data_IF_290819299038
#
_entry.id   IF_290819299038
#
_cell.length_a   1.000
_cell.length_b   1.000
_cell.length_c   1.000
_cell.angle_alpha   90.00
_cell.angle_beta   90.00
_cell.angle_gamma   90.00
#
_symmetry.space_group_name_H-M   'P 1'
#
loop_
_entity.id
_entity.type
_entity.pdbx_description
1 polymer ?
#
# COMPACT_ATOMS: atom_id res chain seq x y z
N UNK A 1 -12.50 -61.23 -37.19
CA UNK A 1 -10.86 -62.36 -36.48
C UNK A 1 -10.05 -61.93 -35.88
N UNK A 2 -9.63 -62.62 -35.15
CA UNK A 2 -8.60 -62.80 -33.69
C UNK A 2 -8.29 -61.74 -33.21
N UNK A 3 -8.39 -61.15 -31.95
CA UNK A 3 -7.26 -60.85 -31.19
C UNK A 3 -6.19 -60.89 -30.61
N UNK A 4 -4.82 -59.86 -30.32
CA UNK A 4 -4.06 -60.59 -29.70
C UNK A 4 -3.85 -59.18 -28.19
N UNK A 5 -3.54 -60.44 -26.88
CA UNK A 5 -3.55 -59.55 -26.08
C UNK A 5 -2.30 -59.54 -25.62
N UNK A 6 -1.79 -59.03 -24.77
CA UNK A 6 -0.45 -58.74 -23.79
C UNK A 6 -1.02 -57.95 -22.46
N UNK A 7 -1.49 -59.32 -21.75
CA UNK A 7 -1.04 -58.62 -20.07
C UNK A 7 0.07 -58.74 -19.95
N UNK A 8 0.75 -57.90 -19.01
CA UNK A 8 1.91 -58.20 -17.75
C UNK A 8 1.43 -57.27 -16.95
N UNK A 9 0.98 -57.89 -15.59
CA UNK A 9 0.76 -57.03 -14.30
C UNK A 9 2.32 -57.63 -13.74
N UNK A 10 3.12 -56.78 -12.99
CA UNK A 10 4.33 -56.75 -11.76
C UNK A 10 3.97 -55.54 -11.00
N UNK A 11 3.25 -55.64 -10.06
CA UNK A 11 3.16 -54.78 -9.10
C UNK A 11 4.72 -54.15 -8.42
N UNK A 12 4.46 -52.68 -8.19
CA UNK A 12 5.41 -51.89 -7.44
C UNK A 12 4.71 -50.63 -7.28
N UNK A 13 4.47 -49.76 -6.17
CA UNK A 13 4.04 -48.80 -5.12
C UNK A 13 3.35 -47.89 -6.01
N UNK A 14 2.06 -47.68 -5.44
CA UNK A 14 1.31 -46.18 -5.96
C UNK A 14 1.96 -45.31 -5.46
N UNK A 15 1.78 -44.08 -5.93
CA UNK A 15 1.72 -42.46 -5.69
C UNK A 15 1.14 -41.48 -6.99
N UNK A 16 -0.02 -42.24 -7.32
CA UNK A 16 -0.53 -41.27 -8.14
C UNK A 16 -0.41 -39.59 -7.43
N UNK A 17 0.65 -38.61 -8.45
CA UNK A 17 0.13 -37.77 -7.98
C UNK A 17 -0.81 -37.20 -8.81
N UNK A 18 -2.09 -37.21 -8.78
CA UNK A 18 -2.60 -36.22 -9.25
C UNK A 18 -2.33 -35.00 -9.61
N UNK A 19 -1.95 -34.77 -10.35
CA UNK A 19 -2.26 -33.11 -11.07
C UNK A 19 -3.45 -32.72 -11.03
N UNK A 20 -3.79 -31.93 -9.96
CA UNK A 20 -5.48 -31.75 -9.71
C UNK A 20 -5.08 -30.40 -10.74
N UNK A 21 -5.21 -30.50 -11.79
CA UNK A 21 -5.63 -29.08 -12.91
C UNK A 21 -6.81 -28.16 -12.22
N UNK A 22 -6.58 -27.81 -11.11
CA UNK A 22 -7.65 -27.14 -10.37
C UNK A 22 -8.73 -25.71 -11.72
N UNK A 23 -9.24 -26.35 -12.26
CA UNK A 23 -10.18 -25.21 -13.53
C UNK A 23 -10.12 -23.93 -12.29
N UNK A 24 -9.56 -23.48 -12.37
CA UNK A 24 -10.08 -22.23 -11.56
C UNK A 24 -11.33 -21.39 -11.68
N UNK A 25 -12.38 -21.07 -10.99
CA UNK A 25 -13.66 -20.56 -11.06
C UNK A 25 -13.80 -19.38 -12.24
N UNK A 26 -14.56 -19.25 -12.84
CA UNK A 26 -14.38 -18.40 -13.91
C UNK A 26 -14.89 -17.08 -13.65
N UNK A 27 -15.62 -17.03 -12.55
CA UNK A 27 -15.83 -15.84 -11.25
C UNK A 27 -14.76 -14.98 -10.89
N UNK A 28 -13.77 -16.05 -10.61
CA UNK A 28 -12.55 -15.31 -9.89
C UNK A 28 -11.80 -14.91 -10.87
N UNK A 29 -11.58 -15.68 -12.06
CA UNK A 29 -10.94 -14.90 -13.05
C UNK A 29 -11.38 -13.86 -14.02
N UNK A 30 -12.42 -13.39 -13.85
CA UNK A 30 -13.23 -12.13 -14.28
C UNK A 30 -13.04 -11.37 -13.12
N UNK A 31 -13.02 -11.53 -11.82
CA UNK A 31 -12.64 -10.53 -10.51
C UNK A 31 -11.36 -10.55 -10.89
N UNK A 32 -10.04 -11.31 -10.99
CA UNK A 32 -9.05 -10.68 -10.71
C UNK A 32 -8.64 -9.92 -12.03
N UNK A 33 -9.39 -10.03 -13.45
CA UNK A 33 -9.16 -9.20 -14.54
C UNK A 33 -9.53 -8.16 -14.47
N UNK A 34 -10.74 -7.94 -13.65
CA UNK A 34 -11.01 -6.24 -13.59
C UNK A 34 -10.48 -5.65 -12.63
N UNK A 35 -9.92 -6.00 -11.44
CA UNK A 35 -8.72 -5.83 -10.72
C UNK A 35 -7.55 -4.91 -11.14
N UNK A 36 -6.99 -6.16 -12.23
CA UNK A 36 -5.68 -5.60 -12.91
C UNK A 36 -6.06 -4.22 -13.53
N UNK A 37 -7.02 -4.38 -14.76
CA UNK A 37 -7.37 -3.17 -15.04
C UNK A 37 -7.49 -2.19 -14.28
N UNK A 38 -8.27 -2.13 -13.09
CA UNK A 38 -8.22 -0.75 -12.44
C UNK A 38 -7.38 -0.39 -12.00
N UNK A 39 -6.43 -1.41 -11.34
CA UNK A 39 -5.05 -1.18 -11.34
C UNK A 39 -4.06 0.09 -11.73
N UNK A 40 -4.44 -0.53 -13.47
CA UNK A 40 -3.93 -0.02 -14.69
C UNK A 40 -4.38 1.28 -15.04
N UNK A 41 -5.44 2.01 -14.54
CA UNK A 41 -6.40 2.89 -14.57
C UNK A 41 -6.31 3.95 -13.23
N UNK A 42 -5.72 3.40 -12.37
CA UNK A 42 -5.19 4.26 -10.95
C UNK A 42 -4.16 4.23 -11.04
N UNK A 43 -2.64 3.98 -12.12
CA UNK A 43 -1.98 4.13 -12.08
C UNK A 43 -1.77 4.95 -13.79
N UNK A 44 -2.53 5.02 -14.52
CA UNK A 44 -2.83 6.40 -15.43
C UNK A 44 -3.00 7.68 -15.18
N UNK A 45 -4.47 7.25 -13.97
CA UNK A 45 -4.74 8.64 -13.27
C UNK A 45 -3.58 9.32 -11.98
N UNK A 46 -2.87 8.51 -11.47
CA UNK A 46 -1.46 8.86 -11.02
C UNK A 46 -2.20 9.09 -9.48
N UNK A 47 -3.19 8.08 -9.15
CA UNK A 47 -3.87 7.90 -7.86
C UNK A 47 -3.04 6.24 -7.34
N UNK A 48 -2.39 6.82 -6.05
CA UNK A 48 -1.54 5.47 -5.37
C UNK A 48 -2.46 4.28 -4.72
N UNK A 49 -2.32 3.12 -4.92
CA UNK A 49 -3.53 1.64 -4.90
C UNK A 49 -2.36 1.18 -3.77
N UNK A 50 -2.71 1.29 -2.39
CA UNK A 50 -2.45 0.55 -1.52
C UNK A 50 -2.82 -1.40 -1.44
N UNK A 51 -2.22 -1.85 -0.79
CA UNK A 51 -2.85 -3.51 -0.80
C UNK A 51 -4.14 -3.56 -0.04
N UNK A 52 -4.22 -2.68 0.54
CA UNK A 52 -5.71 -2.99 1.86
C UNK A 52 -6.26 -2.08 0.16
N UNK A 53 -6.25 -1.30 -0.72
CA UNK A 53 -7.23 -1.03 -1.51
C UNK A 53 -7.57 -2.21 -2.33
N UNK A 54 -6.77 -2.59 -2.90
CA UNK A 54 -6.75 -3.78 -3.75
C UNK A 54 -7.93 -4.94 -3.03
N UNK A 55 -7.51 -5.22 -1.91
CA UNK A 55 -8.34 -5.86 -0.97
C UNK A 55 -9.42 -6.21 -0.86
N UNK A 56 -10.05 -4.39 -0.73
CA UNK A 56 -10.83 -4.16 -0.52
C UNK A 56 -11.94 -4.25 -1.86
N UNK A 57 -11.41 -3.17 -2.86
CA UNK A 57 -11.93 -3.80 -4.23
C UNK A 57 -12.15 -5.22 -5.11
N UNK A 58 -10.95 -6.17 -4.54
CA UNK A 58 -11.48 -7.27 -5.18
C UNK A 58 -13.07 -8.14 -4.38
N UNK A 59 -12.95 -7.51 -3.37
CA UNK A 59 -14.50 -8.16 -2.53
C UNK A 59 -15.53 -7.51 -3.18
N UNK A 60 -15.34 -5.84 -3.37
CA UNK A 60 -16.31 -5.27 -4.05
C UNK A 60 -16.95 -5.91 -5.09
N UNK A 61 -15.79 -5.95 -6.15
CA UNK A 61 -16.20 -6.58 -7.76
C UNK A 61 -16.67 -7.98 -7.39
N UNK A 62 -16.26 -8.79 -6.47
CA UNK A 62 -16.49 -10.12 -6.69
C UNK A 62 -18.34 -10.26 -6.13
N UNK A 63 -18.53 -9.14 -5.22
CA UNK A 63 -20.12 -9.45 -4.75
C UNK A 63 -20.58 -8.79 -6.05
N UNK A 64 -20.10 -7.68 -6.96
CA UNK A 64 -21.02 -7.07 -7.91
C UNK A 64 -21.45 -8.60 -9.27
N UNK A 65 -20.04 -8.52 -9.05
CA UNK A 65 -20.38 -9.47 -10.47
C UNK A 65 -21.23 -10.93 -9.72
N UNK A 66 -21.04 -11.76 -8.77
CA UNK A 66 -21.86 -12.65 -7.97
C UNK A 66 -23.39 -12.32 -8.25
N UNK A 67 -24.08 -11.40 -8.24
CA UNK A 67 -25.19 -10.84 -8.37
C UNK A 67 -25.70 -10.60 -9.73
N UNK A 68 -24.64 -10.26 -10.43
CA UNK A 68 -24.93 -10.10 -12.29
C UNK A 68 -25.64 -11.60 -12.99
N UNK A 69 -24.27 -12.99 -11.81
CA UNK A 69 -24.75 -14.02 -12.70
C UNK A 69 -26.28 -14.63 -12.40
N UNK A 70 -26.87 -14.80 -13.50
CA UNK A 70 -28.62 -15.61 -13.72
C UNK A 70 -28.24 -16.93 -12.54
N UNK A 71 -29.43 -17.25 -12.21
CA UNK A 71 -29.58 -18.25 -11.09
C UNK A 71 -29.00 -19.72 -11.45
N UNK A 72 -28.21 -19.95 -12.79
CA UNK A 72 -28.39 -21.21 -13.50
C UNK A 72 -26.56 -21.32 -13.56
N UNK A 73 -26.21 -21.52 -12.50
CA UNK A 73 -24.73 -22.14 -12.49
C UNK A 73 -25.07 -23.00 -11.16
N UNK A 74 -24.38 -24.44 -11.43
CA UNK A 74 -24.47 -25.45 -10.82
C UNK A 74 -24.33 -25.76 -9.43
N UNK A 75 -24.37 -26.44 -8.56
CA UNK A 75 -24.26 -27.10 -7.28
C UNK A 75 -22.61 -26.90 -7.02
N UNK A 76 -21.60 -26.05 -7.16
CA UNK A 76 -20.40 -26.24 -7.07
C UNK A 76 -20.63 -24.88 -5.75
N UNK A 77 -19.67 -25.99 -4.68
CA UNK A 77 -19.47 -24.79 -3.23
C UNK A 77 -18.60 -23.82 -3.59
N UNK A 78 -19.23 -22.38 -4.25
CA UNK A 78 -17.93 -21.50 -4.41
C UNK A 78 -17.42 -21.17 -3.35
N UNK A 79 -16.64 -21.33 -3.62
CA UNK A 79 -15.29 -20.88 -2.46
C UNK A 79 -15.01 -19.51 -2.46
N UNK A 80 -15.69 -18.97 -0.91
CA UNK A 80 -15.79 -17.48 -0.81
C UNK A 80 -14.29 -17.00 -1.00
N UNK A 81 -14.54 -15.56 -2.31
CA UNK A 81 -13.15 -15.19 -2.22
C UNK A 81 -12.41 -14.59 -0.56
N UNK A 82 -11.66 -15.15 -0.40
CA UNK A 82 -11.21 -14.37 0.95
C UNK A 82 -9.94 -13.64 0.16
N UNK A 83 -9.53 -12.08 0.50
CA UNK A 83 -8.86 -10.81 0.01
C UNK A 83 -7.25 -11.30 1.14
N UNK A 84 -7.54 -12.84 1.46
CA UNK A 84 -6.16 -12.56 2.32
C UNK A 84 -4.79 -12.02 1.65
N UNK A 85 -3.65 -11.79 2.38
CA UNK A 85 -2.48 -11.59 2.61
C UNK A 85 -1.56 -12.07 1.39
N UNK A 86 -2.44 -13.84 1.32
CA UNK A 86 -2.06 -14.68 0.93
C UNK A 86 -2.38 -14.31 -1.02
N UNK A 87 -3.82 -14.40 -0.99
CA UNK A 87 -4.14 -14.17 -2.36
C UNK A 87 -3.79 -12.70 -2.57
N UNK A 88 -3.93 -11.55 -2.02
CA UNK A 88 -2.94 -10.30 -2.19
C UNK A 88 -1.71 -11.07 -3.10
N UNK A 89 -0.97 -12.21 -2.46
CA UNK A 89 0.78 -12.50 -2.93
C UNK A 89 0.91 -13.28 -4.35
N UNK A 90 -0.67 -13.80 -4.08
CA UNK A 90 -0.63 -14.67 -5.10
C UNK A 90 -1.31 -14.16 -6.56
N UNK A 91 -1.55 -12.85 -6.53
CA UNK A 91 -2.52 -12.15 -7.44
C UNK A 91 -1.43 -11.19 -7.91
N UNK A 92 -0.68 -10.05 -7.22
CA UNK A 92 0.92 -10.21 -7.25
C UNK A 92 1.79 -10.72 -7.98
N UNK A 93 2.01 -11.50 -8.20
CA UNK A 93 2.73 -13.09 -8.19
C UNK A 93 2.53 -13.03 -9.98
N UNK A 94 1.07 -13.33 -10.27
CA UNK A 94 0.23 -13.32 -11.38
C UNK A 94 0.39 -12.28 -12.45
N UNK A 95 0.21 -11.02 -11.76
CA UNK A 95 -0.48 -10.29 -12.70
C UNK A 95 1.36 -9.44 -12.24
N UNK A 96 2.48 -9.14 -12.96
CA UNK A 96 3.26 -8.52 -12.91
C UNK A 96 3.56 -7.01 -12.38
N UNK A 97 2.94 -6.69 -11.58
CA UNK A 97 2.98 -5.48 -10.38
C UNK A 97 4.29 -5.57 -9.49
N UNK A 98 4.65 -4.73 -8.81
CA UNK A 98 5.44 -4.41 -8.32
C UNK A 98 5.45 -3.15 -6.80
N UNK A 99 5.74 -3.22 -6.05
CA UNK A 99 5.41 -2.44 -4.41
C UNK A 99 6.64 -1.19 -4.82
N UNK A 100 6.36 -0.31 -5.06
CA UNK A 100 7.59 0.86 -4.74
C UNK A 100 7.25 1.73 -3.74
N UNK A 101 8.01 2.54 -3.29
CA UNK A 101 8.11 2.94 -2.01
C UNK A 101 8.13 5.04 -2.83
N UNK A 102 7.35 5.43 -2.82
CA UNK A 102 7.26 7.41 -3.19
C UNK A 102 8.06 8.09 -2.14
N UNK A 103 9.05 8.28 -2.68
CA UNK A 103 9.96 9.28 -1.92
C UNK A 103 9.68 10.06 -2.59
N UNK A 104 9.26 11.34 -1.75
CA UNK A 104 9.07 13.09 -1.84
C UNK A 104 10.77 13.52 -1.93
N UNK A 105 10.33 14.83 -2.94
CA UNK A 105 11.78 15.48 -2.52
C UNK A 105 12.41 15.28 -1.05
N UNK A 106 13.81 15.33 -1.35
CA UNK A 106 14.45 15.42 -0.22
C UNK A 106 15.27 16.92 -0.13
N UNK A 107 14.40 17.74 0.64
CA UNK A 107 15.10 18.90 1.30
C UNK A 107 16.01 18.26 1.95
N UNK A 108 17.45 18.69 1.20
CA UNK A 108 18.82 19.43 1.88
C UNK A 108 18.72 20.12 3.13
N UNK A 109 19.11 19.55 3.98
CA UNK A 109 19.09 20.75 5.52
C UNK A 109 20.98 21.06 5.02
N UNK A 110 21.43 22.22 5.13
CA UNK A 110 22.86 22.91 5.61
C UNK A 110 22.93 21.87 6.85
N UNK A 111 23.50 21.01 7.18
CA UNK A 111 24.16 20.25 7.60
C UNK A 111 25.26 21.56 9.36
N UNK A 112 26.14 22.00 8.23
CA UNK A 112 27.09 22.86 8.92
C UNK A 112 26.24 24.05 9.60
N UNK A 113 25.68 24.81 9.26
CA UNK A 113 24.67 25.92 9.94
C UNK A 113 24.09 25.92 11.15
N UNK A 114 23.26 24.64 10.83
CA UNK A 114 22.26 23.61 12.04
C UNK A 114 23.67 23.17 13.70
N UNK A 115 24.94 22.88 12.86
CA UNK A 115 25.86 22.94 13.99
C UNK A 115 26.26 23.82 14.83
N UNK A 116 26.50 25.20 13.90
CA UNK A 116 26.89 26.31 14.53
C UNK A 116 25.98 26.86 15.50
N UNK A 117 24.40 26.83 14.92
CA UNK A 117 23.47 27.79 15.35
C UNK A 117 23.15 27.08 16.96
N UNK A 118 23.28 25.90 17.76
CA UNK A 118 23.54 25.90 19.80
C UNK A 118 24.05 27.13 20.34
N UNK A 119 25.59 27.28 20.05
CA UNK A 119 26.45 28.12 20.56
C UNK A 119 26.09 29.59 20.24
N UNK A 120 26.08 30.53 18.87
CA UNK A 120 24.92 31.41 18.76
C UNK A 120 24.11 31.79 19.46
N UNK A 121 22.70 30.29 20.01
CA UNK A 121 21.49 30.55 20.66
C UNK A 121 22.02 30.97 21.96
N UNK A 122 23.14 29.95 22.48
CA UNK A 122 23.35 30.28 23.97
C UNK A 122 24.06 31.51 24.27
N UNK A 123 24.95 32.38 23.38
CA UNK A 123 25.44 33.26 23.57
C UNK A 123 24.48 34.82 23.54
N UNK A 124 23.36 34.69 23.15
CA UNK A 124 21.93 35.75 23.02
C UNK A 124 21.10 35.35 24.22
N UNK A 125 20.92 34.04 24.54
CA UNK A 125 20.58 34.09 26.26
C UNK A 125 21.26 34.71 26.60
N UNK A 126 22.40 34.10 26.93
CA UNK A 126 23.21 34.72 28.27
C UNK A 126 23.91 36.34 28.29
N UNK A 127 24.12 37.22 26.84
CA UNK A 127 23.87 38.52 26.78
C UNK A 127 22.63 39.14 26.93
N UNK A 128 21.59 38.45 26.68
CA UNK A 128 20.24 38.87 27.23
C UNK A 128 19.88 38.94 28.62
N UNK A 129 20.53 38.25 29.45
CA UNK A 129 19.84 37.75 30.83
C UNK A 129 18.80 36.75 30.90
N UNK A 130 18.41 36.02 29.51
CA UNK A 130 16.98 35.78 29.29
C UNK A 130 17.12 34.17 30.65
N UNK A 131 15.80 34.14 31.04
CA UNK A 131 15.63 32.89 31.53
C UNK A 131 14.73 31.76 31.00
N UNK A 132 14.91 31.00 31.59
CA UNK A 132 14.00 29.51 30.37
C UNK A 132 12.53 29.96 30.20
N UNK A 133 11.82 30.56 31.16
CA UNK A 133 10.77 30.70 30.69
C UNK A 133 10.10 32.05 30.00
N UNK A 134 11.38 32.35 29.45
CA UNK A 134 11.22 33.66 28.23
C UNK A 134 11.78 33.17 26.89
N UNK A 135 12.43 31.98 27.14
CA UNK A 135 13.15 31.56 25.47
C UNK A 135 12.14 30.61 25.29
N UNK A 136 11.38 30.66 23.98
CA UNK A 136 10.36 30.15 23.55
C UNK A 136 10.86 29.59 21.81
N UNK A 137 10.39 28.23 21.38
CA UNK A 137 10.81 27.92 20.55
C UNK A 137 9.23 27.73 19.80
N UNK A 138 9.10 28.13 18.57
CA UNK A 138 7.58 27.41 17.29
C UNK A 138 8.22 26.75 16.16
N UNK A 139 7.68 25.83 16.00
CA UNK A 139 7.78 24.73 14.79
C UNK A 139 6.40 24.64 14.30
N UNK A 140 6.57 24.68 13.00
CA UNK A 140 5.15 23.95 12.29
C UNK A 140 5.14 22.52 11.84
N UNK A 141 4.33 21.96 12.65
CA UNK A 141 3.61 20.56 12.02
C UNK A 141 2.45 20.58 10.91
N UNK A 142 2.39 19.56 10.10
CA UNK A 142 1.39 19.17 9.25
C UNK A 142 0.87 18.45 9.97
N UNK A 143 -0.56 17.93 10.20
CA UNK A 143 -1.43 16.97 10.35
C UNK A 143 -2.27 16.90 9.34
N UNK A 144 -2.17 15.46 9.12
CA UNK A 144 -2.56 15.33 7.73
C UNK A 144 -3.70 14.50 8.03
N UNK A 145 -4.74 14.95 7.15
CA UNK A 145 -6.23 13.62 7.55
C UNK A 145 -6.86 13.37 6.42
N UNK A 146 -6.24 13.29 5.22
CA UNK A 146 -6.63 12.72 3.68
C UNK A 146 -5.13 11.92 3.18
N UNK A 147 -4.51 11.85 4.17
CA UNK A 147 -3.19 11.32 3.29
C UNK A 147 -2.94 10.00 1.97
N UNK A 148 -2.55 10.07 1.25
CA UNK A 148 -2.24 8.90 0.24
C UNK A 148 -1.44 7.92 0.70
N UNK A 149 -1.81 6.66 0.36
CA UNK A 149 -0.63 5.74 0.91
C UNK A 149 0.68 6.09 0.17
N UNK A 150 1.72 6.22 0.96
CA UNK A 150 3.32 6.05 0.50
C UNK A 150 3.94 5.35 -0.24
N UNK A 151 3.22 4.07 -0.48
CA UNK A 151 3.52 2.98 -1.11
C UNK A 151 2.29 2.34 -2.67
N UNK A 152 2.80 2.19 -3.60
CA UNK A 152 1.77 2.02 -4.95
C UNK A 152 2.24 0.73 -5.65
N UNK A 153 1.31 -0.06 -6.56
CA UNK A 153 2.26 -1.02 -6.92
C UNK A 153 2.20 -0.72 -8.29
N UNK A 154 3.02 -0.62 -9.01
CA UNK A 154 3.07 -0.58 -11.06
C UNK A 154 3.51 -1.39 -11.78
N UNK A 155 3.50 -1.39 -13.25
CA UNK A 155 3.79 -2.83 -13.62
C UNK A 155 5.26 -2.63 -13.78
N UNK A 156 5.96 -4.13 -13.91
CA UNK A 156 7.54 -4.33 -13.92
C UNK A 156 8.32 -3.40 -14.61
N UNK A 157 7.65 -3.22 -15.78
CA UNK A 157 8.73 -2.42 -16.63
C UNK A 157 8.54 -1.10 -15.97
N UNK A 158 7.86 0.08 -15.46
CA UNK A 158 7.79 0.82 -14.71
C UNK A 158 9.20 1.00 -13.63
N UNK A 159 10.17 2.27 -13.89
CA UNK A 159 11.21 1.97 -12.70
C UNK A 159 10.56 2.65 -11.75
N UNK A 160 9.89 3.55 -11.78
CA UNK A 160 9.22 4.90 -11.13
C UNK A 160 7.83 5.20 -11.09
N UNK A 161 7.03 5.46 -9.97
CA UNK A 161 5.59 6.28 -10.38
C UNK A 161 6.04 7.35 -10.64
N UNK A 162 5.80 8.46 -11.53
CA UNK A 162 6.08 9.30 -11.40
C UNK A 162 5.61 10.55 -10.77
N UNK A 163 5.75 10.58 -10.02
CA UNK A 163 4.72 11.11 -8.60
C UNK A 163 3.91 12.09 -8.93
N UNK A 164 2.56 12.28 -8.62
CA UNK A 164 1.87 13.03 -8.14
C UNK A 164 2.15 13.25 -7.17
N UNK A 165 2.47 14.52 -6.78
CA UNK A 165 2.77 15.30 -5.24
C UNK A 165 1.17 15.23 -4.20
N UNK A 166 1.00 13.86 -3.54
CA UNK A 166 -0.41 13.40 -3.10
C UNK A 166 -0.82 14.30 -2.60
N UNK A 167 -2.08 14.67 -2.61
CA UNK A 167 -2.92 15.88 -2.01
C UNK A 167 -2.31 15.97 -0.33
N UNK A 168 -1.77 16.51 -0.05
CA UNK A 168 -0.99 17.41 1.35
C UNK A 168 -2.63 18.06 2.10
N UNK A 169 -3.68 17.32 1.75
CA UNK A 169 -4.74 17.85 2.70
C UNK A 169 -4.38 17.79 4.25
N UNK A 170 -4.00 18.98 4.66
CA UNK A 170 -3.58 19.40 5.80
C UNK A 170 -2.84 20.21 6.73
N UNK A 171 -3.77 20.40 7.80
CA UNK A 171 -3.91 21.08 8.95
C UNK A 171 -2.19 21.38 9.21
N UNK A 172 -2.20 22.74 9.38
CA UNK A 172 -0.98 23.43 9.49
C UNK A 172 -1.04 23.74 10.90
N UNK A 173 -0.22 23.22 11.87
CA UNK A 173 -0.07 23.49 13.31
C UNK A 173 0.97 24.07 13.76
N UNK A 174 0.84 25.55 14.12
CA UNK A 174 2.24 25.84 15.06
C UNK A 174 2.08 25.84 16.58
N UNK A 175 3.36 25.20 16.70
CA UNK A 175 3.30 24.76 18.10
C UNK A 175 4.59 26.02 18.86
N UNK A 176 4.06 25.99 19.69
CA UNK A 176 5.25 27.29 20.64
C UNK A 176 4.82 26.41 21.96
N UNK A 177 6.30 26.45 22.67
CA UNK A 177 6.66 26.62 23.83
C UNK A 177 7.69 26.87 24.61
N UNK A 178 7.80 27.42 25.56
CA UNK A 178 9.00 27.53 26.20
C UNK A 178 9.96 27.22 26.75
N UNK A 179 11.54 27.17 27.22
CA UNK A 179 12.18 26.30 27.34
C UNK A 179 12.44 25.35 29.03
N UNK A 180 11.64 26.01 29.66
CA UNK A 180 11.05 25.66 31.35
C UNK A 180 10.02 24.34 30.66
N UNK A 181 9.08 24.47 29.64
CA UNK A 181 7.77 23.63 29.41
C UNK A 181 6.44 23.97 30.42
N UNK A 182 6.57 24.93 31.08
CA UNK A 182 5.46 25.29 31.75
C UNK A 182 4.46 25.96 30.76
N UNK A 183 4.99 26.49 30.06
CA UNK A 183 4.03 27.68 28.77
C UNK A 183 4.17 26.25 27.65
N UNK A 184 2.94 26.41 26.83
CA UNK A 184 2.77 25.99 25.23
C UNK A 184 1.35 27.05 25.07
N UNK A 185 1.66 27.54 23.96
CA UNK A 185 0.39 28.72 23.46
C UNK A 185 0.01 27.76 22.53
N UNK A 186 -1.10 27.59 22.90
CA UNK A 186 -2.46 26.97 22.28
C UNK A 186 -2.47 27.74 20.47
N UNK A 187 -2.73 26.48 19.30
CA UNK A 187 -2.94 27.49 17.92
C UNK A 187 -3.83 28.55 18.10
N UNK A 188 -3.17 29.55 17.08
CA UNK A 188 -3.63 30.72 16.44
C UNK A 188 -4.45 30.17 15.47
N UNK A 189 -5.75 29.51 15.41
CA UNK A 189 -6.58 29.50 14.39
C UNK A 189 -6.51 30.48 13.46
#
# INVERSE_FOLDING_TARGET
>A
MKLKLKKSVISGTKLSTEFASYTRDVLLERTDRAIAIWIEEQVQRRIHVSGYLIQEKVLQFYKSMKQSEPSTSTFQAVKELSASKGWLTGFLKRNPLHNIKITGESVTADEGAAKIFPEELAKIIEDGDYSADQVFNADETGLYWKKLPNRTYIAKDEKTASGHKASKDRVTLLLCSNASGDRMLKNLS
#
